data_IF_957091187643
#
_entry.id   IF_957091187643
#
_cell.length_a   1.000
_cell.length_b   1.000
_cell.length_c   1.000
_cell.angle_alpha   90.00
_cell.angle_beta   90.00
_cell.angle_gamma   90.00
#
_symmetry.space_group_name_H-M   'P 1'
#
loop_
_entity.id
_entity.type
_entity.pdbx_description
1 polymer ?
#
# COMPACT_ATOMS: atom_id res chain seq x y z
N UNK A 1 3.89 -38.14 24.82
CA UNK A 1 4.08 -37.25 23.53
C UNK A 1 3.87 -36.16 22.82
N UNK A 2 2.52 -35.56 23.89
CA UNK A 2 2.06 -34.15 23.28
C UNK A 2 2.95 -33.15 24.23
N UNK A 3 4.10 -33.00 24.04
CA UNK A 3 4.84 -31.66 25.05
C UNK A 3 5.40 -31.14 23.05
N UNK A 4 6.03 -31.82 22.86
CA UNK A 4 6.99 -32.01 21.44
C UNK A 4 5.66 -31.52 20.25
N UNK A 5 4.68 -31.93 20.36
CA UNK A 5 3.61 -31.64 19.45
C UNK A 5 2.89 -30.08 19.93
N UNK A 6 2.96 -29.40 20.90
CA UNK A 6 2.30 -28.49 21.54
C UNK A 6 3.61 -27.38 20.57
N UNK A 7 5.00 -27.77 20.99
CA UNK A 7 5.78 -27.07 20.85
C UNK A 7 6.14 -26.96 19.31
N UNK A 8 5.68 -27.83 18.38
CA UNK A 8 6.05 -27.49 16.91
C UNK A 8 4.71 -26.63 16.42
N UNK A 9 3.64 -27.15 17.01
CA UNK A 9 2.53 -25.88 16.67
C UNK A 9 2.71 -24.46 17.06
N UNK A 10 3.39 -24.10 18.04
CA UNK A 10 3.12 -22.72 19.10
C UNK A 10 4.57 -21.99 17.84
N UNK A 11 5.35 -23.04 17.74
CA UNK A 11 6.93 -22.61 16.37
C UNK A 11 6.55 -22.10 14.87
N UNK A 12 5.77 -23.03 14.76
CA UNK A 12 4.70 -22.93 13.28
C UNK A 12 4.23 -21.69 13.30
N UNK A 13 3.42 -21.38 14.73
CA UNK A 13 2.53 -20.20 14.39
C UNK A 13 3.33 -18.76 14.63
N UNK A 14 4.50 -19.13 15.21
CA UNK A 14 5.06 -17.74 15.29
C UNK A 14 6.34 -17.30 13.85
N UNK A 15 6.48 -18.24 13.15
CA UNK A 15 7.02 -18.22 11.86
C UNK A 15 6.52 -17.53 10.97
N UNK A 16 4.68 -17.61 10.88
CA UNK A 16 3.59 -17.07 9.79
C UNK A 16 3.54 -15.27 10.40
N UNK A 17 4.07 -15.20 11.28
CA UNK A 17 3.52 -13.48 12.31
C UNK A 17 5.13 -12.67 11.40
N UNK A 18 6.00 -13.22 11.09
CA UNK A 18 7.07 -12.24 10.91
C UNK A 18 6.82 -12.17 8.90
N UNK A 19 5.68 -12.05 8.42
CA UNK A 19 5.87 -11.91 7.27
C UNK A 19 5.05 -10.15 6.98
N UNK A 20 6.24 -9.77 7.31
CA UNK A 20 6.12 -8.13 6.56
C UNK A 20 5.45 -7.98 5.25
N UNK A 21 4.24 -8.56 4.54
CA UNK A 21 3.53 -7.68 3.69
C UNK A 21 3.58 -6.10 3.42
N UNK A 22 5.08 -5.83 2.80
CA UNK A 22 5.07 -4.36 3.09
C UNK A 22 4.43 -3.94 1.01
N UNK A 23 3.30 -4.02 1.22
CA UNK A 23 2.60 -3.84 0.29
C UNK A 23 2.95 -2.57 -1.19
N UNK A 24 3.10 -2.37 -1.63
CA UNK A 24 3.79 -1.07 -2.19
C UNK A 24 3.02 -0.58 -2.72
N UNK A 25 2.18 0.64 -2.61
CA UNK A 25 0.63 1.60 -2.54
C UNK A 25 0.81 2.29 -3.60
N UNK A 26 0.76 1.67 -4.96
CA UNK A 26 0.90 2.86 -6.29
C UNK A 26 0.29 3.83 -5.98
N UNK A 27 -0.88 3.94 -5.57
CA UNK A 27 -1.67 5.25 -5.48
C UNK A 27 -1.00 6.28 -4.56
N UNK A 28 -0.80 5.30 -3.36
CA UNK A 28 -0.20 6.55 -2.50
C UNK A 28 1.03 7.01 -2.59
N UNK A 29 1.98 6.09 -3.66
CA UNK A 29 3.15 6.88 -4.91
C UNK A 29 2.64 7.83 -5.43
N UNK A 30 1.48 7.41 -6.27
CA UNK A 30 1.15 8.65 -7.07
C UNK A 30 0.86 9.83 -6.99
N UNK A 31 0.09 10.09 -5.42
CA UNK A 31 -0.20 11.47 -5.01
C UNK A 31 1.01 11.77 -4.31
N UNK A 32 2.41 11.63 -3.55
CA UNK A 32 3.32 11.73 -3.55
C UNK A 32 4.15 12.43 -4.51
N UNK A 33 4.25 11.48 -5.51
CA UNK A 33 5.26 11.87 -6.71
C UNK A 33 4.40 13.12 -7.43
N UNK A 34 3.16 13.34 -7.44
CA UNK A 34 2.77 14.66 -8.25
C UNK A 34 2.73 16.08 -6.87
N UNK A 35 2.60 15.83 -5.99
CA UNK A 35 3.14 16.73 -5.42
C UNK A 35 4.60 17.70 -4.94
N UNK A 36 5.68 16.39 -5.13
CA UNK A 36 7.31 17.02 -4.97
C UNK A 36 7.86 16.39 -5.83
N UNK A 37 7.25 15.49 -6.88
CA UNK A 37 8.84 15.28 -8.07
C UNK A 37 8.55 15.49 -9.15
N UNK A 38 7.35 15.99 -9.77
CA UNK A 38 6.60 16.30 -11.02
C UNK A 38 7.38 17.68 -11.27
N UNK A 39 7.31 18.54 -10.30
CA UNK A 39 8.08 19.80 -10.91
C UNK A 39 9.51 19.71 -11.91
N UNK A 40 9.98 18.64 -11.67
CA UNK A 40 11.45 18.20 -11.83
C UNK A 40 11.80 17.10 -13.02
N UNK A 41 11.10 15.94 -12.36
CA UNK A 41 11.04 15.07 -12.88
C UNK A 41 9.63 14.60 -14.05
N UNK A 42 10.19 14.01 -15.04
CA UNK A 42 9.08 13.43 -15.79
C UNK A 42 9.25 11.71 -15.82
N UNK A 43 8.10 11.37 -16.63
CA UNK A 43 8.02 9.78 -17.03
C UNK A 43 7.62 9.72 -17.86
N UNK A 44 9.07 8.95 -18.83
CA UNK A 44 8.72 8.81 -20.50
C UNK A 44 8.15 9.85 -21.44
N UNK A 45 8.69 11.12 -20.74
CA UNK A 45 9.12 12.59 -21.79
C UNK A 45 9.70 13.35 -21.86
N UNK A 46 11.21 12.59 -21.12
CA UNK A 46 12.04 12.84 -21.05
C UNK A 46 12.46 14.03 -20.63
N UNK A 47 13.99 14.46 -20.11
CA UNK A 47 14.76 15.46 -19.72
C UNK A 47 14.00 16.98 -19.28
N UNK A 48 13.64 16.98 -17.65
CA UNK A 48 12.98 18.35 -17.66
C UNK A 48 14.30 19.14 -16.63
N UNK A 49 14.07 19.29 -15.60
CA UNK A 49 15.13 19.79 -14.45
C UNK A 49 15.78 18.99 -14.17
N UNK A 50 15.18 17.35 -13.85
CA UNK A 50 16.18 15.99 -13.07
C UNK A 50 15.73 15.33 -14.72
N UNK A 51 16.54 13.98 -14.56
CA UNK A 51 16.57 13.02 -15.34
C UNK A 51 15.14 12.41 -15.70
N UNK A 52 14.69 12.11 -16.89
CA UNK A 52 13.81 11.04 -16.72
C UNK A 52 13.80 9.78 -15.82
N UNK A 53 12.15 9.28 -14.84
CA UNK A 53 12.43 7.86 -14.47
C UNK A 53 11.72 6.94 -15.04
N UNK A 54 11.50 7.38 -16.17
CA UNK A 54 10.71 6.19 -16.79
C UNK A 54 11.32 4.65 -16.93
N UNK A 55 11.33 3.67 -16.48
CA UNK A 55 12.29 2.32 -16.46
C UNK A 55 13.14 2.86 -15.21
N UNK A 56 13.21 3.14 -14.29
CA UNK A 56 14.01 3.39 -13.22
C UNK A 56 14.51 2.29 -12.69
N UNK A 57 13.60 1.42 -12.64
CA UNK A 57 14.77 -0.18 -12.18
C UNK A 57 15.13 -0.98 -12.94
N UNK A 58 15.10 -0.82 -13.88
CA UNK A 58 16.37 -0.91 -15.19
C UNK A 58 17.53 -0.52 -15.42
N UNK A 59 17.84 0.92 -15.02
CA UNK A 59 18.98 1.31 -14.22
C UNK A 59 19.74 1.08 -13.30
N UNK A 60 18.88 1.28 -11.75
CA UNK A 60 19.54 0.77 -10.57
C UNK A 60 18.45 0.26 -9.89
N UNK A 61 19.18 -0.47 -9.22
CA UNK A 61 18.48 -1.10 -7.77
C UNK A 61 17.56 -0.14 -6.86
N UNK A 62 16.39 -0.63 -6.61
CA UNK A 62 15.94 -0.13 -5.68
C UNK A 62 16.68 0.39 -3.74
N UNK A 63 17.54 -0.32 -3.41
CA UNK A 63 18.45 0.08 -2.67
C UNK A 63 18.99 1.28 -2.73
N UNK A 64 19.38 1.62 -3.77
CA UNK A 64 20.09 2.52 -4.37
C UNK A 64 19.33 3.88 -4.58
N UNK A 65 17.98 3.71 -5.48
CA UNK A 65 17.11 4.81 -5.57
C UNK A 65 16.53 5.34 -3.92
N UNK A 66 16.33 4.58 -2.63
CA UNK A 66 16.01 4.82 -1.08
C UNK A 66 17.18 5.78 -1.30
N UNK A 67 18.35 5.45 -1.16
CA UNK A 67 19.15 6.48 -0.59
C UNK A 67 19.08 7.71 -1.53
N UNK A 68 19.24 7.42 -2.57
CA UNK A 68 19.63 9.22 -3.57
C UNK A 68 18.54 9.29 -3.48
N UNK A 69 17.13 9.38 -3.18
CA UNK A 69 15.76 9.99 -3.32
C UNK A 69 16.18 10.80 -1.54
N UNK A 70 16.16 9.67 -0.01
CA UNK A 70 16.95 10.54 0.77
C UNK A 70 17.80 11.35 1.03
N UNK A 71 18.46 11.37 0.31
CA UNK A 71 19.65 12.18 0.53
C UNK A 71 20.78 12.28 -1.24
N UNK A 72 20.38 12.53 -2.02
CA UNK A 72 21.64 12.77 -3.40
C UNK A 72 22.66 13.31 -2.99
N UNK A 73 23.21 13.82 -1.84
CA UNK A 73 24.15 14.55 -1.73
C UNK A 73 25.26 14.11 -1.41
N UNK A 74 24.23 13.24 -0.63
CA UNK A 74 25.29 12.26 0.79
C UNK A 74 25.51 10.73 -0.14
N UNK A 75 24.84 10.28 -1.26
CA UNK A 75 25.36 9.61 -2.29
C UNK A 75 26.27 10.00 -3.32
N UNK A 76 26.23 11.43 -3.40
CA UNK A 76 27.28 12.21 -4.46
C UNK A 76 28.79 12.23 -3.80
N UNK A 77 28.70 12.58 -2.45
CA UNK A 77 30.21 12.65 -1.51
C UNK A 77 30.74 11.44 -1.94
N UNK A 78 29.48 10.28 -1.56
CA UNK A 78 30.33 8.94 -1.01
C UNK A 78 31.62 8.85 -1.91
N UNK A 79 31.27 9.19 -2.92
CA UNK A 79 32.23 8.64 -4.54
C UNK A 79 31.37 7.46 -5.08
N UNK A 80 30.35 7.23 -5.64
CA UNK A 80 29.31 7.22 -6.53
C UNK A 80 29.36 7.60 -7.94
N UNK A 81 30.13 7.09 -8.65
CA UNK A 81 30.72 7.50 -9.79
C UNK A 81 29.14 7.66 -10.72
N UNK A 82 28.06 6.90 -10.68
CA UNK A 82 27.23 7.40 -11.31
C UNK A 82 26.17 8.39 -11.01
N UNK A 83 26.22 8.99 -9.55
CA UNK A 83 25.53 10.18 -8.91
C UNK A 83 26.64 10.66 -9.17
N UNK A 84 27.86 10.87 -9.38
CA UNK A 84 28.98 12.23 -10.23
C UNK A 84 28.61 12.29 -11.10
N UNK A 85 28.46 11.61 -12.02
CA UNK A 85 28.15 11.50 -13.38
C UNK A 85 26.90 11.96 -13.97
N UNK A 86 25.53 11.83 -13.02
CA UNK A 86 24.69 12.22 -13.08
C UNK A 86 24.57 14.15 -12.71
N UNK A 87 24.84 14.05 -11.42
CA UNK A 87 25.24 15.84 -10.70
C UNK A 87 25.88 16.30 -11.87
N UNK A 88 26.96 16.11 -12.64
CA UNK A 88 27.58 16.62 -13.75
C UNK A 88 26.51 16.96 -14.78
N UNK A 89 25.80 15.60 -15.65
CA UNK A 89 25.09 15.62 -16.66
C UNK A 89 24.20 16.94 -16.28
N UNK A 90 23.74 17.05 -15.72
CA UNK A 90 22.62 17.61 -15.22
C UNK A 90 22.73 19.02 -14.15
N UNK A 91 24.07 19.80 -14.63
CA UNK A 91 24.78 21.45 -14.28
C UNK A 91 24.84 21.40 -12.48
N UNK A 92 25.16 20.45 -11.84
CA UNK A 92 25.18 20.18 -10.50
C UNK A 92 24.04 20.52 -9.88
N UNK A 93 23.02 20.33 -10.15
CA UNK A 93 21.22 21.05 -9.77
C UNK A 93 21.03 20.05 -8.71
N UNK A 94 20.99 20.42 -7.40
CA UNK A 94 20.78 19.92 -6.18
C UNK A 94 19.47 19.29 -6.38
N UNK A 95 19.58 17.83 -6.18
CA UNK A 95 18.13 16.97 -6.18
C UNK A 95 17.58 17.60 -4.15
N UNK A 96 16.99 18.52 -3.97
CA UNK A 96 16.48 18.72 -2.56
C UNK A 96 16.06 17.43 -1.62
N UNK A 97 16.78 17.24 -0.87
CA UNK A 97 16.18 15.86 0.45
C UNK A 97 15.00 15.97 0.70
N UNK A 98 14.43 14.72 0.51
CA UNK A 98 12.65 15.02 0.98
C UNK A 98 12.50 14.61 2.56
N UNK A 99 12.82 15.09 3.63
CA UNK A 99 12.18 14.80 4.93
C UNK A 99 11.23 13.65 5.10
N UNK A 100 10.01 13.79 4.27
CA UNK A 100 8.62 12.95 4.48
C UNK A 100 9.08 11.63 3.71
N UNK A 101 9.89 11.72 2.79
CA UNK A 101 10.09 9.94 2.14
C UNK A 101 10.83 9.49 2.55
N UNK A 102 9.76 8.69 3.82
CA UNK A 102 10.45 7.47 4.15
C UNK A 102 10.12 6.46 3.48
N UNK A 103 11.24 4.81 4.23
CA UNK A 103 11.66 4.39 2.80
C UNK A 103 10.38 3.39 2.32
N UNK A 104 9.15 3.21 2.68
CA UNK A 104 7.99 3.13 2.95
C UNK A 104 7.34 3.61 1.53
N UNK A 105 7.34 5.18 1.41
CA UNK A 105 7.18 6.34 1.15
C UNK A 105 8.02 6.38 -0.25
N UNK A 106 9.19 6.33 -0.23
CA UNK A 106 10.19 5.93 -1.66
C UNK A 106 9.48 4.49 -2.14
N UNK A 107 8.72 3.22 -1.56
CA UNK A 107 8.76 2.34 -2.32
C UNK A 107 7.76 2.49 -3.22
N UNK A 108 6.43 3.18 -2.22
CA UNK A 108 5.00 3.49 -2.98
C UNK A 108 5.31 4.10 -4.62
N UNK A 109 6.55 5.20 -4.52
CA UNK A 109 6.83 5.78 -5.52
C UNK A 109 7.19 5.07 -6.42
N UNK A 110 8.31 4.37 -6.10
CA UNK A 110 9.33 3.31 -7.21
C UNK A 110 7.87 2.34 -7.66
N UNK A 111 7.36 1.96 -7.05
CA UNK A 111 5.82 1.58 -7.74
C UNK A 111 5.22 1.88 -7.97
N UNK A 112 4.73 3.48 -8.32
CA UNK A 112 4.16 4.22 -9.35
C UNK A 112 5.37 4.09 -10.67
N UNK A 113 5.90 4.60 -10.32
CA UNK A 113 7.18 5.03 -11.51
C UNK A 113 7.29 3.68 -12.37
N UNK A 114 7.21 2.31 -12.06
CA UNK A 114 7.29 1.25 -12.43
C UNK A 114 5.85 1.23 -13.05
N UNK A 115 4.49 0.83 -12.72
CA UNK A 115 3.23 0.76 -13.06
C UNK A 115 3.29 2.13 -14.63
N UNK A 116 3.63 3.28 -13.96
CA UNK A 116 3.50 4.40 -14.91
C UNK A 116 4.59 4.38 -16.27
N UNK A 117 5.87 3.53 -16.32
CA UNK A 117 6.46 3.30 -17.23
C UNK A 117 6.27 2.12 -18.29
N UNK A 118 5.69 0.91 -18.04
CA UNK A 118 4.79 0.24 -18.42
C UNK A 118 3.49 0.65 -19.37
N UNK A 119 2.66 1.88 -19.32
CA UNK A 119 1.79 2.20 -19.75
C UNK A 119 1.80 2.27 -20.92
N UNK A 120 0.83 1.79 -21.93
CA UNK A 120 1.05 2.60 -23.47
C UNK A 120 0.92 4.10 -23.28
N UNK A 121 2.28 4.60 -23.66
CA UNK A 121 2.12 6.02 -23.98
C UNK A 121 1.28 6.97 -25.18
N UNK A 122 0.00 7.07 -24.07
CA UNK A 122 -0.93 8.47 -24.84
C UNK A 122 -0.35 9.72 -24.31
N UNK A 123 -0.12 9.79 -26.12
CA UNK A 123 0.23 10.88 -25.86
C UNK A 123 -0.66 11.92 -26.06
N UNK A 124 -0.20 13.05 -25.13
CA UNK A 124 -0.88 14.40 -24.68
C UNK A 124 -0.22 15.58 -24.90
N UNK A 125 -0.92 16.40 -26.27
CA UNK A 125 -0.35 17.82 -25.84
C UNK A 125 -0.19 18.60 -25.09
N UNK A 126 0.79 19.46 -25.41
CA UNK A 126 0.90 20.89 -23.67
C UNK A 126 -0.34 21.27 -23.20
N UNK A 127 -0.18 21.28 -21.53
CA UNK A 127 -0.65 22.05 -20.77
C UNK A 127 -1.26 23.57 -21.25
N UNK A 128 -2.90 23.72 -21.19
CA UNK A 128 -2.91 25.53 -20.68
C UNK A 128 -4.60 25.02 -19.84
N UNK A 129 -3.74 25.86 -18.75
CA UNK A 129 -4.78 26.32 -17.61
C UNK A 129 -5.80 26.37 -17.51
N UNK A 130 -6.76 26.03 -17.53
CA UNK A 130 -8.29 26.75 -17.34
C UNK A 130 -8.97 25.95 -16.32
N UNK A 131 -9.21 26.60 -14.72
CA UNK A 131 -10.31 26.11 -13.76
C UNK A 131 -11.55 27.08 -14.38
N UNK A 132 -12.67 26.00 -14.69
CA UNK A 132 -13.79 26.64 -14.24
C UNK A 132 -14.47 24.88 -14.16
N UNK A 133 -16.04 25.47 -13.33
CA UNK A 133 -17.05 24.12 -13.10
C UNK A 133 -17.75 23.60 -13.50
N UNK A 134 -17.98 22.33 -13.00
CA UNK A 134 -19.41 21.73 -12.81
C UNK A 134 -19.66 20.95 -14.18
N UNK A 135 -19.86 19.43 -14.55
CA UNK A 135 -20.70 19.05 -14.69
C UNK A 135 -21.25 17.15 -14.16
N UNK A 136 -22.11 16.63 -13.48
CA UNK A 136 -22.79 15.76 -12.75
C UNK A 136 -22.55 14.46 -13.73
N UNK A 137 -22.66 13.36 -13.01
CA UNK A 137 -23.32 12.13 -13.92
C UNK A 137 -22.58 11.59 -14.16
N UNK A 138 -21.07 10.34 -13.56
CA UNK A 138 -21.17 9.22 -13.97
C UNK A 138 -20.39 8.32 -12.65
N UNK A 139 -21.37 8.13 -11.95
CA UNK A 139 -20.80 7.11 -10.67
C UNK A 139 -19.79 5.90 -11.38
N UNK A 140 -18.77 6.03 -11.88
CA UNK A 140 -17.67 5.17 -11.89
C UNK A 140 -17.36 3.97 -10.88
N UNK A 141 -17.66 2.72 -11.27
CA UNK A 141 -17.81 1.55 -9.93
C UNK A 141 -16.23 1.68 -10.23
N UNK A 142 -15.34 1.70 -9.40
CA UNK A 142 -13.67 1.82 -9.06
C UNK A 142 -13.59 2.45 -7.53
N UNK A 143 -14.09 3.16 -7.04
CA UNK A 143 -13.64 3.07 -5.86
C UNK A 143 -14.77 2.74 -4.31
N UNK A 144 -15.56 1.49 -4.94
CA UNK A 144 -16.30 0.89 -4.04
C UNK A 144 -15.97 -0.66 -3.56
N UNK A 145 -15.09 -1.69 -4.44
CA UNK A 145 -15.08 -3.01 -4.69
C UNK A 145 -14.17 -3.73 -3.31
N UNK A 146 -12.59 -3.15 -3.08
CA UNK A 146 -12.05 -3.70 -2.44
C UNK A 146 -12.20 -3.03 -0.87
N UNK A 147 -12.17 -2.26 -0.43
CA UNK A 147 -12.69 -1.74 0.51
C UNK A 147 -14.21 -2.35 1.38
N UNK A 148 -15.58 -2.27 0.34
CA UNK A 148 -16.65 -2.49 1.03
C UNK A 148 -16.79 -4.32 0.74
N UNK A 149 -16.21 -5.01 0.12
CA UNK A 149 -15.93 -6.60 0.27
C UNK A 149 -15.18 -6.32 1.76
N UNK A 150 -14.14 -6.10 1.99
CA UNK A 150 -13.85 -6.52 3.72
C UNK A 150 -14.66 -6.26 4.62
N UNK A 151 -15.45 -4.86 4.50
CA UNK A 151 -16.42 -4.48 5.63
C UNK A 151 -17.84 -5.37 5.66
N UNK A 152 -17.77 -5.83 4.48
CA UNK A 152 -19.20 -7.02 4.21
C UNK A 152 -18.69 -8.01 5.02
N UNK A 153 -17.79 -8.53 4.50
CA UNK A 153 -17.26 -10.20 5.18
C UNK A 153 -17.19 -10.30 6.58
N UNK A 154 -16.61 -8.72 7.28
CA UNK A 154 -16.43 -8.35 8.57
C UNK A 154 -18.09 -8.52 9.42
N UNK A 155 -19.04 -7.34 8.96
CA UNK A 155 -20.81 -7.78 8.87
C UNK A 155 -21.29 -8.91 9.28
N UNK A 156 -20.81 -9.95 8.01
CA UNK A 156 -21.23 -11.15 7.63
C UNK A 156 -20.79 -12.14 8.90
N UNK A 157 -19.74 -12.02 9.23
CA UNK A 157 -18.92 -12.72 10.03
C UNK A 157 -19.68 -12.77 11.80
N UNK A 158 -20.11 -11.26 11.71
CA UNK A 158 -20.23 -10.76 13.15
C UNK A 158 -21.84 -11.70 13.22
N UNK A 159 -22.76 -11.35 12.36
CA UNK A 159 -24.00 -11.73 11.94
C UNK A 159 -24.38 -13.42 12.48
N UNK A 160 -23.13 -14.19 11.77
CA UNK A 160 -22.62 -15.31 12.12
C UNK A 160 -22.50 -16.00 13.20
N UNK A 161 -21.60 -15.27 13.79
CA UNK A 161 -21.72 -15.28 15.71
C UNK A 161 -22.82 -15.01 16.39
N UNK A 162 -23.87 -13.79 16.19
CA UNK A 162 -24.87 -13.28 16.64
C UNK A 162 -25.96 -14.78 16.59
N UNK A 163 -26.14 -15.31 15.41
CA UNK A 163 -27.15 -16.37 14.85
C UNK A 163 -26.63 -17.48 16.32
N UNK A 164 -25.17 -17.86 15.91
CA UNK A 164 -25.13 -19.52 16.44
C UNK A 164 -25.30 -19.02 18.12
N UNK A 165 -24.49 -17.64 18.63
CA UNK A 165 -25.24 -17.29 20.28
C UNK A 165 -26.48 -17.33 20.59
N UNK A 166 -27.60 -16.84 19.47
CA UNK A 166 -28.71 -16.91 19.88
C UNK A 166 -29.41 -18.26 19.61
N UNK A 167 -28.60 -19.08 18.77
CA UNK A 167 -29.07 -20.65 19.12
C UNK A 167 -28.79 -21.39 20.12
N UNK A 168 -27.48 -21.27 20.98
CA UNK A 168 -27.06 -21.98 21.87
C UNK A 168 -28.10 -21.39 22.77
N UNK A 169 -28.20 -20.02 23.22
CA UNK A 169 -28.96 -19.36 24.50
C UNK A 169 -30.36 -19.54 24.27
N UNK A 170 -31.32 -19.85 22.98
CA UNK A 170 -32.47 -20.83 22.84
C UNK A 170 -32.53 -22.41 23.23
N UNK A 171 -31.36 -23.14 23.10
CA UNK A 171 -31.24 -24.38 23.49
C UNK A 171 -30.81 -24.98 24.99
N UNK A 172 -30.08 -23.70 25.76
CA UNK A 172 -30.20 -23.58 27.18
C UNK A 172 -31.06 -23.20 27.85
N UNK A 173 -32.30 -22.36 27.29
CA UNK A 173 -33.18 -21.64 27.97
C UNK A 173 -34.47 -23.01 27.50
N UNK A 174 -34.72 -23.98 26.79
CA UNK A 174 -35.22 -24.56 26.65
C UNK A 174 -35.12 -26.05 27.94
N UNK A 175 -33.71 -26.44 27.74
CA UNK A 175 -33.10 -27.02 28.71
C UNK A 175 -33.80 -27.02 29.86
N UNK A 176 -33.37 -25.46 30.25
CA UNK A 176 -33.62 -25.20 31.38
C UNK A 176 -34.77 -25.38 32.04
N UNK A 177 -36.02 -24.60 31.21
CA UNK A 177 -37.31 -24.96 31.03
C UNK A 177 -38.02 -26.17 31.18
N UNK A 178 -37.22 -27.49 30.61
CA UNK A 178 -37.76 -29.16 30.71
C UNK A 178 -36.86 -29.51 31.97
N UNK A 179 -35.84 -28.79 32.72
CA UNK A 179 -35.10 -29.48 33.82
C UNK A 179 -36.10 -28.95 35.45
N UNK A 180 -36.76 -27.60 34.97
CA UNK A 180 -37.46 -27.54 36.19
C UNK A 180 -38.71 -27.43 35.78
N UNK A 181 -39.20 -28.28 34.61
CA UNK A 181 -40.68 -28.40 34.43
C UNK A 181 -40.83 -29.80 34.98
N UNK A 182 -39.59 -30.66 34.92
CA UNK A 182 -39.39 -31.92 35.28
C UNK A 182 -39.05 -32.12 36.89
N UNK A 183 -38.34 -31.43 37.85
CA UNK A 183 -38.08 -31.49 38.99
C UNK A 183 -39.41 -30.53 39.85
N UNK A 184 -40.24 -30.25 39.36
CA UNK A 184 -41.60 -29.68 39.70
C UNK A 184 -42.31 -30.77 40.48
N UNK A 185 -42.42 -31.79 39.60
CA UNK A 185 -43.39 -33.05 39.54
C UNK A 185 -42.84 -34.00 40.96
N UNK A 186 -41.57 -33.41 41.75
CA UNK A 186 -40.79 -34.34 42.80
C UNK A 186 -41.15 -34.07 43.60
N UNK A 187 -41.98 -32.67 43.92
CA UNK A 187 -42.29 -32.30 45.40
C UNK A 187 -43.96 -31.95 45.41
#
# INVERSE_FOLDING_TARGET
MNRYLFSLVLASILIFISIDVNAQDAVAGESFFKQNCTACHTIGKGKLIGPDLANLLQRRPEEWILKFVKSSQTVIKSGDKYADSLFQAFNHMVMPDQPTATDAVVKNIIAYINTASTAPTASVPAVTSQQTDQQTGKASASFFTTTNILLLAVIFIMLLVIVFLARVNKGLTETIKDYYSSNKSFF
#
